data_IF_340394220170
#
_entry.id   IF_340394220170
#
_cell.length_a   1.000
_cell.length_b   1.000
_cell.length_c   1.000
_cell.angle_alpha   90.00
_cell.angle_beta   90.00
_cell.angle_gamma   90.00
#
_symmetry.space_group_name_H-M   'P 1'
#
loop_
_entity.id
_entity.type
_entity.pdbx_description
1 polymer ?
#
# COMPACT_ATOMS: atom_id res chain seq x y z
N UNK A 1 19.81 4.95 -0.23
CA UNK A 1 18.18 5.41 -0.31
C UNK A 1 18.02 6.57 -1.63
N UNK A 2 17.76 6.29 -2.71
CA UNK A 2 16.67 7.06 -3.89
C UNK A 2 16.06 7.87 -3.14
N UNK A 3 15.92 8.95 -3.00
CA UNK A 3 15.08 10.26 -2.76
C UNK A 3 13.84 10.35 -4.08
N UNK A 4 13.07 9.04 -3.26
CA UNK A 4 11.65 9.01 -4.42
C UNK A 4 11.27 10.91 -4.11
N UNK A 5 11.57 11.76 -5.27
CA UNK A 5 10.67 12.41 -5.57
C UNK A 5 9.30 12.31 -5.84
N UNK A 6 8.27 12.56 -5.18
CA UNK A 6 6.77 12.09 -5.66
C UNK A 6 6.20 12.77 -6.30
N UNK A 7 5.64 12.25 -7.76
CA UNK A 7 5.05 13.06 -8.80
C UNK A 7 3.54 12.58 -8.85
N UNK A 8 2.80 13.88 -8.28
CA UNK A 8 1.11 14.34 -8.02
C UNK A 8 0.80 13.30 -9.19
N UNK A 9 1.20 14.20 -10.55
CA UNK A 9 0.41 13.37 -11.57
C UNK A 9 1.13 12.13 -12.26
N UNK A 10 2.13 12.02 -12.05
CA UNK A 10 2.23 10.11 -12.43
C UNK A 10 1.81 9.53 -11.66
N UNK A 11 1.46 9.68 -9.85
CA UNK A 11 0.63 9.06 -9.31
C UNK A 11 -0.92 9.05 -9.75
N UNK A 12 -1.60 10.12 -10.29
CA UNK A 12 -2.67 10.28 -10.59
C UNK A 12 -3.01 8.84 -11.49
N UNK A 13 -1.99 9.57 -12.84
CA UNK A 13 -2.23 8.36 -13.82
C UNK A 13 -1.77 6.79 -13.46
N UNK A 14 -0.95 6.81 -12.43
CA UNK A 14 -1.00 5.47 -12.44
C UNK A 14 -2.59 4.74 -11.49
N UNK A 15 -3.03 5.29 -10.85
CA UNK A 15 -4.25 4.72 -10.23
C UNK A 15 -5.14 4.94 -11.45
N UNK A 16 -5.61 5.90 -12.08
CA UNK A 16 -6.52 5.53 -13.33
C UNK A 16 -6.12 4.34 -13.89
N UNK A 17 -4.75 4.19 -14.32
CA UNK A 17 -4.11 3.15 -15.55
C UNK A 17 -4.40 2.04 -14.60
N UNK A 18 -4.03 1.74 -13.06
CA UNK A 18 -4.33 0.67 -12.72
C UNK A 18 -6.25 0.06 -12.71
N UNK A 19 -7.07 1.15 -12.36
CA UNK A 19 -8.69 0.79 -12.51
C UNK A 19 -8.78 0.81 -13.79
N UNK A 20 -8.32 0.83 -14.69
CA UNK A 20 -8.84 0.54 -16.27
C UNK A 20 -7.96 -0.52 -16.46
N UNK A 21 -6.76 -1.38 -16.05
CA UNK A 21 -6.39 -2.56 -16.24
C UNK A 21 -6.63 -3.77 -15.45
N UNK A 22 -7.31 -3.42 -14.11
CA UNK A 22 -7.95 -4.35 -12.99
C UNK A 22 -9.36 -4.55 -13.08
N UNK A 23 -10.29 -3.10 -13.47
CA UNK A 23 -11.81 -3.25 -13.41
C UNK A 23 -12.14 -2.82 -14.70
N UNK A 24 -11.19 -2.49 -16.26
CA UNK A 24 -12.05 -2.14 -17.41
C UNK A 24 -12.86 -0.93 -17.08
N UNK A 25 -12.58 -0.10 -16.23
CA UNK A 25 -13.40 1.10 -16.20
C UNK A 25 -13.12 2.24 -16.13
N UNK A 26 -13.12 3.45 -15.78
CA UNK A 26 -13.12 4.66 -15.80
C UNK A 26 -12.88 5.18 -14.37
N UNK A 27 -12.16 6.10 -13.89
CA UNK A 27 -12.18 6.33 -12.57
C UNK A 27 -13.42 7.29 -12.09
N UNK A 28 -14.47 7.24 -13.26
CA UNK A 28 -15.71 7.83 -12.83
C UNK A 28 -16.83 6.85 -12.50
N UNK A 29 -16.43 5.66 -12.91
CA UNK A 29 -17.66 4.54 -13.01
C UNK A 29 -17.42 3.72 -11.51
N UNK A 30 -15.95 3.48 -11.26
CA UNK A 30 -15.29 2.46 -10.40
C UNK A 30 -16.09 2.96 -9.35
N UNK A 31 -16.38 1.77 -8.43
CA UNK A 31 -16.96 1.95 -6.65
C UNK A 31 -15.32 1.99 -5.71
N UNK A 32 -15.97 2.85 -4.62
CA UNK A 32 -14.98 3.22 -3.77
C UNK A 32 -14.29 1.90 -3.37
N UNK A 33 -14.25 1.08 -3.18
CA UNK A 33 -13.67 -1.01 -3.11
C UNK A 33 -12.28 -0.15 -4.29
N UNK A 34 -12.82 -0.26 -5.52
CA UNK A 34 -12.36 -0.56 -6.73
C UNK A 34 -10.91 0.49 -7.11
N UNK A 35 -11.70 1.78 -6.42
CA UNK A 35 -10.37 3.07 -6.15
C UNK A 35 -9.67 2.63 -4.53
N UNK A 36 -10.12 1.77 -3.63
CA UNK A 36 -9.20 1.86 -2.95
C UNK A 36 -7.80 0.94 -2.91
N UNK A 37 -8.50 -0.47 -3.70
CA UNK A 37 -7.50 -1.01 -4.72
C UNK A 37 -6.70 -0.67 -5.63
N UNK A 38 -7.03 0.57 -6.60
CA UNK A 38 -6.08 1.01 -7.58
C UNK A 38 -4.83 1.68 -6.86
N UNK A 39 -5.34 2.54 -5.63
CA UNK A 39 -4.38 3.45 -4.81
C UNK A 39 -3.42 2.12 -4.34
N UNK A 40 -4.18 1.02 -3.51
CA UNK A 40 -2.84 0.10 -3.27
C UNK A 40 -1.89 -0.36 -4.15
N UNK A 41 -2.59 -1.27 -4.66
CA UNK A 41 -1.48 -1.26 -6.46
C UNK A 41 -0.49 -0.29 -6.30
N UNK A 42 -1.02 0.98 -6.37
CA UNK A 42 -0.21 1.99 -6.68
C UNK A 42 1.32 2.38 -5.71
N UNK A 43 0.40 2.38 -4.38
CA UNK A 43 1.07 2.63 -3.46
C UNK A 43 2.30 1.29 -3.24
N UNK A 44 2.10 -0.29 -3.25
CA UNK A 44 2.59 -0.65 -3.43
C UNK A 44 3.96 -0.70 -4.48
N UNK A 45 3.51 -0.11 -5.70
CA UNK A 45 4.48 -0.40 -6.46
C UNK A 45 5.86 0.65 -6.09
N UNK A 46 5.58 1.71 -5.30
CA UNK A 46 6.32 2.54 -4.96
C UNK A 46 7.43 1.50 -3.83
N UNK A 47 6.77 0.72 -3.26
CA UNK A 47 7.78 -0.09 -2.18
C UNK A 47 8.45 -1.69 -3.12
N UNK A 48 8.10 -1.66 -4.43
CA UNK A 48 8.36 -3.01 -4.80
C UNK A 48 9.95 -2.67 -5.01
N UNK A 49 10.45 -1.49 -5.59
CA UNK A 49 11.73 -0.90 -5.82
C UNK A 49 12.74 -1.26 -4.81
N UNK A 50 12.29 -0.67 -3.24
CA UNK A 50 13.07 -0.97 -2.24
C UNK A 50 13.24 -2.52 -2.14
N UNK A 51 12.09 -3.58 -2.18
CA UNK A 51 12.10 -4.50 -2.02
C UNK A 51 12.71 -5.42 -2.53
N UNK A 52 12.75 -5.31 -3.95
CA UNK A 52 13.73 -5.55 -4.94
C UNK A 52 15.40 -5.28 -4.72
N UNK A 53 15.57 -4.39 -4.29
CA UNK A 53 16.77 -3.66 -3.99
C UNK A 53 17.46 -4.53 -2.20
N UNK A 54 16.52 -4.54 -1.54
CA UNK A 54 16.46 -5.74 -0.28
C UNK A 54 17.05 -7.23 -0.59
N UNK A 55 16.21 -7.56 -1.50
CA UNK A 55 16.46 -8.95 -2.03
C UNK A 55 17.51 -9.09 -2.46
N UNK A 56 18.41 -7.94 -3.33
CA UNK A 56 19.56 -8.23 -4.21
C UNK A 56 20.64 -8.02 -2.99
N UNK A 57 20.46 -7.36 -2.38
CA UNK A 57 21.33 -7.19 -0.80
C UNK A 57 21.98 -7.87 -0.23
N UNK A 58 20.08 -8.94 0.27
CA UNK A 58 20.57 -10.24 0.93
C UNK A 58 21.19 -11.76 0.27
N UNK A 59 20.92 -11.34 -1.06
CA UNK A 59 21.56 -12.46 -2.39
C UNK A 59 23.56 -12.19 -1.88
N UNK A 60 23.51 -11.00 -2.22
CA UNK A 60 25.18 -10.09 -2.39
C UNK A 60 25.14 -11.08 -0.83
N UNK A 61 25.35 -10.61 0.53
CA UNK A 61 25.77 -10.51 1.92
C UNK A 61 25.28 -11.90 2.64
N UNK A 62 24.18 -12.70 1.78
CA UNK A 62 24.16 -13.91 2.36
C UNK A 62 23.60 -14.06 4.02
N UNK A 63 23.18 -13.07 4.43
CA UNK A 63 22.61 -12.89 6.03
C UNK A 63 21.91 -13.55 6.62
N UNK A 64 22.13 -14.05 8.13
CA UNK A 64 21.60 -14.83 8.98
C UNK A 64 20.27 -14.45 8.88
N UNK A 65 19.35 -15.51 8.32
CA UNK A 65 17.81 -15.24 8.54
C UNK A 65 17.17 -16.21 9.39
N UNK A 66 15.84 -15.05 10.05
CA UNK A 66 15.25 -15.27 11.62
C UNK A 66 13.92 -15.40 10.68
N UNK A 67 13.06 -16.92 11.02
CA UNK A 67 11.93 -17.33 10.37
C UNK A 67 10.67 -17.20 11.72
N UNK A 68 10.03 -16.27 11.38
CA UNK A 68 8.73 -16.37 11.99
C UNK A 68 7.59 -16.50 11.44
N UNK A 69 6.97 -18.18 12.45
CA UNK A 69 5.88 -19.15 11.41
C UNK A 69 5.21 -19.00 13.17
N UNK A 70 3.46 -18.59 12.62
CA UNK A 70 2.35 -18.61 13.06
C UNK A 70 1.34 -18.97 12.22
N UNK A 71 0.43 -19.25 13.08
CA UNK A 71 -0.93 -19.41 12.38
C UNK A 71 -2.53 -17.72 12.96
N UNK A 72 -1.60 -17.07 13.50
CA UNK A 72 -1.98 -15.92 14.28
C UNK A 72 -1.31 -14.07 13.66
N UNK A 73 -2.14 -13.83 12.71
CA UNK A 73 -1.84 -12.61 13.03
C UNK A 73 -3.02 -11.53 12.54
N UNK A 74 -2.57 -10.70 13.40
CA UNK A 74 -3.39 -9.72 13.36
C UNK A 74 -2.86 -7.83 13.41
N UNK A 75 -3.12 -7.62 11.98
CA UNK A 75 -2.47 -6.19 11.52
C UNK A 75 -2.90 -5.57 11.23
N UNK A 76 -4.10 -5.18 11.18
CA UNK A 76 -5.34 -4.06 11.16
C UNK A 76 -5.10 -3.19 9.93
N UNK A 77 -5.74 -2.45 9.57
CA UNK A 77 -5.46 -1.67 8.44
C UNK A 77 -4.06 -1.02 8.20
N UNK A 78 -3.47 -1.23 6.85
CA UNK A 78 -2.20 -1.06 7.12
C UNK A 78 -1.79 0.36 5.92
N UNK A 79 -2.66 0.56 4.68
CA UNK A 79 -2.28 1.56 3.85
C UNK A 79 -2.01 2.81 4.48
N UNK A 80 -2.54 3.66 5.46
CA UNK A 80 -2.71 4.91 5.86
C UNK A 80 -1.09 4.79 5.96
N UNK A 81 -0.63 4.08 7.14
CA UNK A 81 0.67 3.67 7.92
C UNK A 81 1.61 3.98 6.49
N UNK A 82 1.15 2.87 5.80
CA UNK A 82 2.30 2.44 4.79
C UNK A 82 2.49 3.80 4.52
N UNK A 83 1.73 4.57 3.67
CA UNK A 83 2.12 6.03 3.01
C UNK A 83 2.68 7.15 4.31
N UNK A 84 2.58 7.08 5.36
CA UNK A 84 2.79 7.79 6.31
C UNK A 84 4.94 7.56 6.28
N UNK A 85 5.29 6.05 6.21
CA UNK A 85 6.37 5.84 6.60
C UNK A 85 7.26 5.90 4.85
N UNK A 86 6.41 5.89 4.06
CA UNK A 86 7.19 6.30 2.69
C UNK A 86 6.88 7.85 2.60
N UNK A 87 6.33 8.37 3.54
CA UNK A 87 5.90 10.32 3.53
C UNK A 87 5.65 10.58 2.39
N UNK A 88 4.94 9.78 1.75
CA UNK A 88 4.00 10.30 0.86
C UNK A 88 2.43 10.73 1.12
N UNK A 89 2.08 10.24 2.49
CA UNK A 89 0.91 10.37 2.82
C UNK A 89 -0.08 11.88 2.19
N UNK A 90 0.52 13.01 2.86
CA UNK A 90 -0.05 14.54 2.01
C UNK A 90 0.20 14.84 1.27
N UNK A 91 1.20 14.08 -0.09
CA UNK A 91 0.94 14.53 -1.28
C UNK A 91 -0.14 13.47 -1.76
N UNK A 92 -0.13 11.95 -1.44
CA UNK A 92 -1.32 11.52 -2.14
C UNK A 92 -2.96 12.08 -1.41
N UNK A 93 -3.28 12.55 -0.40
CA UNK A 93 -4.34 13.21 0.47
C UNK A 93 -4.52 14.43 -1.12
N UNK A 94 -3.07 15.41 -1.02
CA UNK A 94 -3.86 16.17 -1.85
C UNK A 94 -3.98 16.18 -3.24
N UNK A 95 -3.28 14.78 -4.10
CA UNK A 95 -3.47 14.63 -5.32
C UNK A 95 -4.77 14.08 -5.59
N UNK A 96 -5.23 12.93 -4.77
CA UNK A 96 -6.53 12.46 -4.48
C UNK A 96 -7.78 13.33 -4.76
N UNK A 97 -7.63 14.58 -3.61
CA UNK A 97 -8.46 15.37 -3.50
C UNK A 97 -8.37 16.54 -4.54
N UNK A 98 -7.88 16.56 -5.43
CA UNK A 98 -7.36 17.00 -6.76
C UNK A 98 -8.51 16.46 -8.33
N UNK A 99 -8.47 14.79 -8.01
CA UNK A 99 -9.23 14.15 -8.92
C UNK A 99 -10.59 14.37 -8.17
N UNK A 100 -11.19 14.96 -6.97
CA UNK A 100 -12.35 15.03 -6.23
C UNK A 100 -12.82 13.50 -5.71
N UNK A 101 -11.69 13.01 -5.29
CA UNK A 101 -11.76 11.67 -3.92
C UNK A 101 -10.99 11.92 -2.90
N UNK A 102 -11.98 11.58 -2.11
CA UNK A 102 -11.53 11.70 -0.29
C UNK A 102 -10.89 10.56 0.23
N UNK A 103 -9.42 10.60 0.89
CA UNK A 103 -8.50 9.42 1.27
C UNK A 103 -8.79 9.08 2.64
N UNK A 104 -9.79 9.39 2.71
CA UNK A 104 -10.22 9.03 4.42
C UNK A 104 -11.49 8.02 3.95
N UNK A 105 -12.42 8.06 2.85
CA UNK A 105 -13.40 7.47 2.44
C UNK A 105 -12.82 6.17 2.37
N UNK A 106 -11.60 6.28 1.12
CA UNK A 106 -10.94 5.30 0.50
C UNK A 106 -10.06 4.64 1.67
N UNK A 107 -9.72 4.88 2.89
CA UNK A 107 -8.88 4.47 3.73
C UNK A 107 -10.10 3.30 4.20
N UNK A 108 -11.23 3.93 4.95
CA UNK A 108 -12.25 3.27 5.53
C UNK A 108 -12.60 1.75 4.17
N UNK A 109 -12.32 1.50 3.26
CA UNK A 109 -12.85 0.32 2.39
C UNK A 109 -11.68 -0.64 2.64
N UNK A 110 -10.53 -0.19 3.99
CA UNK A 110 -9.86 -1.38 3.83
C UNK A 110 -9.85 -2.14 4.99
N UNK A 111 -10.27 -4.03 4.36
CA UNK A 111 -10.43 -4.71 5.28
C UNK A 111 -9.73 -4.85 6.77
N UNK A 112 -9.68 -4.91 7.53
CA UNK A 112 -8.42 -5.82 8.44
C UNK A 112 -7.95 -6.70 8.44
N UNK A 113 -6.76 -7.10 7.68
CA UNK A 113 -6.38 -8.04 7.39
C UNK A 113 -5.66 -8.89 9.03
N UNK A 114 -6.05 -9.88 8.99
CA UNK A 114 -6.17 -10.51 10.08
C UNK A 114 -6.01 -12.18 10.90
N UNK A 115 -5.48 -12.89 11.35
CA UNK A 115 -5.25 -14.68 11.17
C UNK A 115 -5.14 -14.98 12.40
N UNK A 116 -6.06 -15.69 13.11
CA UNK A 116 -6.21 -16.17 14.01
C UNK A 116 -7.54 -15.56 15.24
N UNK A 117 -7.66 -16.32 16.60
CA UNK A 117 -8.67 -15.61 17.41
C UNK A 117 -8.03 -14.79 18.91
N UNK A 118 -6.80 -14.29 19.21
CA UNK A 118 -6.48 -13.85 20.15
C UNK A 118 -5.67 -12.75 20.43
N UNK A 119 -4.90 -12.61 21.41
CA UNK A 119 -4.22 -11.26 21.66
C UNK A 119 -2.58 -11.96 21.22
N UNK A 120 -2.48 -13.10 20.99
CA UNK A 120 -0.81 -13.44 20.47
C UNK A 120 -1.18 -12.93 18.85
N UNK A 121 -1.62 -13.09 18.26
CA UNK A 121 -1.29 -12.55 16.86
C UNK A 121 -1.14 -11.31 17.01
N UNK A 122 -2.13 -10.85 17.85
CA UNK A 122 -1.79 -8.88 17.62
C UNK A 122 -0.07 -8.69 18.18
N UNK A 123 0.10 -9.23 19.37
CA UNK A 123 1.70 -9.21 19.72
C UNK A 123 2.27 -9.75 18.97
N UNK A 124 2.58 -10.43 17.96
CA UNK A 124 3.38 -11.40 17.21
C UNK A 124 3.72 -10.22 16.05
N UNK A 125 2.12 -9.38 15.83
CA UNK A 125 2.66 -8.28 14.52
C UNK A 125 2.83 -6.80 14.89
N UNK A 126 2.89 -6.15 16.21
CA UNK A 126 3.87 -5.84 16.73
C UNK A 126 5.35 -5.85 16.95
#
# INVERSE_FOLDING_TARGET
MKENVFNKEKFIEDVKENVKNLYRKTLEEASQQEIFQAVSYTVKDVIIDDWLATQKAFDKQDPKMVYYMSMEFLMGRALGNNMINLKMYKEVKEALGEIGLNLDEIEDQELDPALGNGGLGRLAAC
#
